data_IF_286045270661
#
_entry.id   IF_286045270661
#
_cell.length_a   1.000
_cell.length_b   1.000
_cell.length_c   1.000
_cell.angle_alpha   90.00
_cell.angle_beta   90.00
_cell.angle_gamma   90.00
#
_symmetry.space_group_name_H-M   'P 1'
#
loop_
_entity.id
_entity.type
_entity.pdbx_description
1 polymer ?
#
# COMPACT_ATOMS: atom_id res chain seq x y z
N UNK A 1 49.43 -3.91 18.17
CA UNK A 1 49.50 -2.60 18.05
C UNK A 1 49.28 -2.53 16.36
N UNK A 2 47.70 -2.76 16.12
CA UNK A 2 47.21 -2.92 14.44
C UNK A 2 46.82 -1.62 14.45
N UNK A 3 47.26 -0.42 13.52
CA UNK A 3 46.00 0.74 13.50
C UNK A 3 45.26 0.74 12.33
N UNK A 4 44.05 0.79 12.54
CA UNK A 4 43.13 0.98 11.41
C UNK A 4 43.37 2.41 10.57
N UNK A 5 43.33 2.29 9.20
CA UNK A 5 42.89 3.18 8.36
C UNK A 5 41.83 4.46 8.73
N UNK A 6 41.87 5.67 9.07
CA UNK A 6 40.94 6.84 8.97
C UNK A 6 40.07 6.47 7.77
N UNK A 7 38.80 6.37 8.42
CA UNK A 7 37.29 6.52 7.07
C UNK A 7 36.70 7.54 6.99
N UNK A 8 37.56 8.50 7.45
CA UNK A 8 36.73 9.97 6.92
C UNK A 8 36.47 10.34 5.59
N UNK A 9 37.19 10.28 4.67
CA UNK A 9 37.43 10.76 3.11
C UNK A 9 36.25 10.30 2.25
N UNK A 10 36.02 8.77 2.08
CA UNK A 10 35.29 8.12 1.30
C UNK A 10 33.74 8.15 1.14
N UNK A 11 33.63 8.56 3.18
CA UNK A 11 32.10 8.83 3.30
C UNK A 11 31.51 10.19 2.72
N UNK A 12 32.41 11.01 2.98
CA UNK A 12 31.58 12.83 2.50
C UNK A 12 31.80 12.64 1.01
N UNK A 13 32.55 11.89 0.04
CA UNK A 13 32.43 11.92 -1.17
C UNK A 13 31.11 11.21 -1.77
N UNK A 14 31.32 9.82 -1.17
CA UNK A 14 30.05 8.97 -1.61
C UNK A 14 28.41 10.05 -0.80
N UNK A 15 28.51 10.48 0.19
CA UNK A 15 27.52 11.73 0.49
C UNK A 15 26.89 12.30 -0.18
N UNK A 16 28.15 13.23 -0.80
CA UNK A 16 28.20 14.52 -1.53
C UNK A 16 27.47 14.01 -2.81
N UNK A 17 27.84 12.98 -3.49
CA UNK A 17 27.73 11.85 -4.72
C UNK A 17 25.65 11.58 -4.75
N UNK A 18 26.19 11.20 -3.23
CA UNK A 18 24.00 11.06 -3.18
C UNK A 18 23.21 12.22 -3.50
N UNK A 19 23.65 13.17 -2.20
CA UNK A 19 23.03 14.65 -2.15
C UNK A 19 22.63 15.92 -3.46
N UNK A 20 23.81 15.43 -4.31
CA UNK A 20 24.11 15.83 -5.63
C UNK A 20 22.97 14.77 -7.01
N UNK A 21 23.63 13.75 -6.80
CA UNK A 21 22.30 12.68 -7.39
C UNK A 21 20.75 12.89 -7.10
N UNK A 22 20.51 13.31 -5.83
CA UNK A 22 19.11 14.05 -5.52
C UNK A 22 18.67 14.49 -6.02
N UNK A 23 19.55 15.62 -5.98
CA UNK A 23 19.39 17.44 -6.23
C UNK A 23 19.36 17.37 -7.90
N UNK A 24 19.85 16.35 -8.61
CA UNK A 24 20.06 16.63 -10.05
C UNK A 24 18.69 16.03 -10.09
N UNK A 25 18.12 14.86 -9.55
CA UNK A 25 17.05 14.09 -9.76
C UNK A 25 15.67 15.30 -9.74
N UNK A 26 15.75 16.26 -8.50
CA UNK A 26 14.95 17.20 -8.41
C UNK A 26 14.63 18.23 -9.45
N UNK A 27 16.09 18.33 -9.61
CA UNK A 27 15.94 20.04 -10.38
C UNK A 27 15.98 19.20 -12.06
N UNK A 28 16.13 18.05 -11.83
CA UNK A 28 15.93 17.02 -13.92
C UNK A 28 13.83 17.33 -13.22
N UNK A 29 13.61 17.46 -12.86
CA UNK A 29 12.43 16.85 -12.36
C UNK A 29 11.51 18.19 -12.56
N UNK A 30 12.30 19.50 -12.06
CA UNK A 30 11.51 20.62 -12.08
C UNK A 30 11.77 21.08 -13.48
N UNK A 31 12.94 21.29 -14.08
CA UNK A 31 12.98 21.77 -15.23
C UNK A 31 12.08 21.36 -16.52
N UNK A 32 11.21 20.01 -16.20
CA UNK A 32 10.45 19.05 -16.36
C UNK A 32 8.96 19.71 -16.31
N UNK A 33 8.68 20.20 -15.17
CA UNK A 33 7.43 21.23 -15.50
C UNK A 33 7.17 22.46 -15.46
N UNK A 34 8.19 23.08 -15.69
CA UNK A 34 8.81 24.14 -15.70
C UNK A 34 7.88 25.05 -17.38
N UNK A 35 7.09 25.89 -17.36
CA UNK A 35 6.35 26.43 -18.98
C UNK A 35 6.66 26.16 -19.99
N UNK A 36 5.46 25.46 -20.03
CA UNK A 36 5.31 24.89 -21.70
C UNK A 36 3.82 24.92 -22.03
N UNK A 37 3.98 25.61 -23.40
CA UNK A 37 2.30 25.85 -24.26
C UNK A 37 2.55 24.16 -24.81
N UNK A 38 0.36 23.81 -24.03
CA UNK A 38 0.39 22.52 -24.62
C UNK A 38 0.13 22.42 -25.97
N UNK A 39 1.16 22.00 -26.86
CA UNK A 39 0.66 21.69 -27.62
C UNK A 39 1.07 19.65 -27.77
N UNK A 40 -0.34 19.24 -28.10
CA UNK A 40 -0.29 18.26 -28.46
C UNK A 40 0.55 16.25 -28.26
N UNK A 41 -0.38 15.80 -27.82
CA UNK A 41 -0.01 14.24 -27.62
C UNK A 41 1.12 13.70 -26.96
N UNK A 42 0.77 13.30 -25.94
CA UNK A 42 2.13 12.65 -24.97
C UNK A 42 2.31 13.37 -23.77
N UNK A 43 1.99 12.87 -22.65
CA UNK A 43 3.11 13.48 -21.52
C UNK A 43 4.34 13.36 -21.66
N UNK A 44 5.57 14.23 -21.28
CA UNK A 44 6.96 13.78 -21.61
C UNK A 44 7.33 12.83 -20.56
N UNK A 45 7.31 11.81 -20.30
CA UNK A 45 7.19 10.56 -20.06
C UNK A 45 7.07 9.63 -21.28
N UNK A 46 6.97 10.22 -22.04
CA UNK A 46 6.08 9.29 -23.26
C UNK A 46 5.44 8.03 -22.51
N UNK A 47 4.84 8.32 -22.07
CA UNK A 47 3.33 7.48 -21.74
C UNK A 47 2.92 7.92 -23.39
N UNK A 48 2.13 6.63 -24.04
CA UNK A 48 1.83 6.98 -25.16
C UNK A 48 0.26 7.41 -24.59
N UNK A 49 -0.18 8.37 -25.60
CA UNK A 49 -1.75 9.36 -25.35
C UNK A 49 -2.76 8.32 -25.84
N UNK A 50 -3.24 7.53 -24.72
CA UNK A 50 -3.84 5.67 -25.23
C UNK A 50 -3.53 4.20 -24.71
N UNK A 51 -2.25 4.59 -23.55
CA UNK A 51 -1.85 3.61 -22.84
C UNK A 51 -2.88 3.17 -21.82
N UNK A 52 -3.45 2.06 -21.51
CA UNK A 52 -4.62 1.15 -20.70
C UNK A 52 -4.65 2.56 -19.39
N UNK A 53 -5.71 2.98 -19.55
CA UNK A 53 -6.33 3.58 -18.55
C UNK A 53 -6.73 2.42 -17.08
N UNK A 54 -6.18 3.09 -16.06
CA UNK A 54 -5.87 2.62 -14.68
C UNK A 54 -7.70 2.19 -14.82
N UNK A 55 -7.95 0.95 -14.45
CA UNK A 55 -9.30 0.65 -13.69
C UNK A 55 -9.69 -0.11 -12.87
N UNK A 56 -10.31 0.41 -11.45
CA UNK A 56 -10.35 -0.06 -10.26
C UNK A 56 -11.23 -1.25 -11.03
N UNK A 57 -11.29 -2.25 -10.08
CA UNK A 57 -12.29 -3.17 -9.96
C UNK A 57 -12.66 -4.21 -8.23
N UNK A 58 -13.78 -3.70 -7.69
CA UNK A 58 -14.27 -3.64 -6.36
C UNK A 58 -15.09 -4.75 -6.40
N UNK A 59 -15.71 -4.76 -5.20
CA UNK A 59 -17.48 -6.16 -4.76
C UNK A 59 -18.12 -4.89 -5.67
N UNK A 60 -18.30 -3.62 -5.81
CA UNK A 60 -19.35 -3.15 -6.75
C UNK A 60 -19.36 -3.28 -7.88
N UNK A 61 -18.32 -3.70 -8.76
CA UNK A 61 -18.48 -3.65 -10.09
C UNK A 61 -17.63 -4.81 -10.76
N UNK A 62 -16.95 -6.04 -9.84
CA UNK A 62 -16.37 -6.74 -10.32
C UNK A 62 -17.36 -8.00 -11.44
N UNK A 63 -18.65 -8.00 -11.51
CA UNK A 63 -19.64 -8.87 -11.60
C UNK A 63 -19.52 -8.25 -13.16
N UNK A 64 -18.98 -7.00 -13.24
CA UNK A 64 -19.61 -6.03 -14.61
C UNK A 64 -18.06 -6.95 -15.53
N UNK A 65 -16.68 -7.42 -15.30
CA UNK A 65 -15.61 -7.66 -15.70
C UNK A 65 -16.38 -9.09 -16.94
N UNK A 66 -15.83 -8.70 -18.33
CA UNK A 66 -16.58 -9.84 -19.55
C UNK A 66 -15.64 -11.53 -19.06
N UNK A 67 -14.47 -11.43 -18.68
CA UNK A 67 -13.98 -12.35 -18.45
C UNK A 67 -14.70 -13.40 -17.12
N UNK A 68 -14.68 -12.60 -15.87
CA UNK A 68 -15.76 -12.87 -14.99
C UNK A 68 -17.13 -13.86 -15.17
N UNK A 69 -17.58 -13.09 -16.43
CA UNK A 69 -19.09 -13.66 -16.55
C UNK A 69 -18.63 -14.96 -17.89
N UNK A 70 -17.24 -14.65 -18.37
CA UNK A 70 -17.48 -16.29 -19.48
C UNK A 70 -16.63 -17.08 -18.66
N UNK A 71 -15.56 -17.15 -18.09
CA UNK A 71 -15.13 -18.32 -17.00
C UNK A 71 -15.50 -18.75 -16.15
N UNK A 72 -15.83 -17.88 -14.91
CA UNK A 72 -16.35 -18.40 -13.58
C UNK A 72 -18.43 -19.09 -13.38
N UNK A 73 -18.10 -19.49 -12.60
CA UNK A 73 -19.55 -20.21 -12.66
C UNK A 73 -20.24 -19.43 -11.61
N UNK A 74 -21.72 -19.08 -11.58
CA UNK A 74 -22.36 -18.37 -10.39
C UNK A 74 -21.93 -18.67 -9.21
N UNK A 75 -21.47 -20.13 -8.53
CA UNK A 75 -21.32 -20.74 -7.05
C UNK A 75 -19.86 -19.57 -7.08
N UNK A 76 -19.12 -19.93 -7.97
CA UNK A 76 -17.51 -19.25 -7.98
C UNK A 76 -17.40 -17.19 -7.75
N UNK A 77 -18.56 -17.18 -8.35
CA UNK A 77 -18.39 -15.50 -8.78
C UNK A 77 -19.33 -15.00 -7.09
N UNK A 78 -19.86 -15.92 -6.76
CA UNK A 78 -21.21 -15.82 -5.38
C UNK A 78 -20.60 -16.19 -4.32
N UNK A 79 -18.98 -17.06 -4.50
CA UNK A 79 -18.04 -16.99 -3.25
C UNK A 79 -17.21 -15.82 -3.10
N UNK A 80 -17.16 -15.03 -4.46
CA UNK A 80 -15.94 -13.73 -4.51
C UNK A 80 -16.78 -12.57 -3.59
N UNK A 81 -18.32 -12.61 -3.98
CA UNK A 81 -19.26 -11.49 -3.23
C UNK A 81 -19.22 -11.69 -2.12
N UNK A 82 -18.83 -13.06 -1.01
CA UNK A 82 -19.80 -13.45 0.32
C UNK A 82 -17.81 -12.92 0.99
N UNK A 83 -16.85 -13.44 0.26
CA UNK A 83 -15.64 -13.05 0.82
C UNK A 83 -15.39 -11.85 0.65
N UNK A 84 -15.79 -10.81 -0.61
CA UNK A 84 -15.22 -9.48 -0.60
C UNK A 84 -16.05 -8.72 0.31
N UNK A 85 -17.00 -8.77 0.93
CA UNK A 85 -17.98 -8.55 2.19
C UNK A 85 -17.16 -8.39 3.63
N UNK A 86 -16.77 -9.58 3.82
CA UNK A 86 -15.71 -9.72 5.03
C UNK A 86 -14.05 -8.79 4.72
N UNK A 87 -13.81 -9.34 3.74
CA UNK A 87 -12.27 -9.13 3.72
C UNK A 87 -12.30 -7.93 2.25
N UNK A 88 -10.87 -7.07 2.23
CA UNK A 88 -11.58 -5.72 1.40
C UNK A 88 -10.58 -6.56 0.04
N UNK A 89 -11.25 -6.16 -0.93
CA UNK A 89 -10.75 -6.62 -2.35
C UNK A 89 -10.91 -5.49 -3.01
N UNK A 90 -9.60 -5.30 -4.48
CA UNK A 90 -9.25 -4.43 -5.45
C UNK A 90 -8.26 -5.55 -6.10
N UNK A 91 -8.85 -5.10 -7.34
CA UNK A 91 -7.96 -5.64 -8.52
C UNK A 91 -8.13 -4.51 -9.50
N UNK A 92 -7.51 -4.72 -10.94
CA UNK A 92 -7.42 -3.65 -11.65
C UNK A 92 -7.91 -4.19 -13.26
N UNK A 93 -7.56 -3.32 -13.89
CA UNK A 93 -7.72 -3.83 -15.60
C UNK A 93 -6.38 -4.59 -15.65
N UNK A 94 -5.37 -3.84 -15.66
CA UNK A 94 -3.74 -4.90 -16.05
C UNK A 94 -3.83 -5.99 -15.78
N UNK A 95 -3.92 -6.23 -14.14
CA UNK A 95 -4.35 -7.60 -14.01
C UNK A 95 -5.04 -8.60 -14.74
N UNK A 96 -6.21 -7.84 -14.53
CA UNK A 96 -7.64 -8.69 -14.86
C UNK A 96 -7.13 -9.21 -16.74
N UNK A 97 -6.85 -8.11 -17.42
CA UNK A 97 -6.31 -8.38 -18.83
C UNK A 97 -5.31 -8.80 -19.70
N UNK A 98 -4.50 -8.55 -18.63
CA UNK A 98 -2.57 -8.67 -19.25
C UNK A 98 -2.23 -9.65 -18.33
N UNK A 99 -2.77 -10.22 -17.25
CA UNK A 99 -1.92 -11.46 -16.02
C UNK A 99 -2.48 -12.81 -15.78
N UNK A 100 -3.86 -12.57 -15.87
CA UNK A 100 -4.44 -13.83 -15.45
C UNK A 100 -4.60 -14.77 -16.48
N UNK A 101 -4.15 -15.52 -16.88
CA UNK A 101 -4.65 -16.57 -17.41
C UNK A 101 -6.06 -16.86 -17.05
N UNK A 102 -6.85 -16.48 -17.95
CA UNK A 102 -8.48 -16.98 -17.60
C UNK A 102 -9.10 -18.86 -18.45
N UNK A 103 -7.33 -18.88 -18.90
CA UNK A 103 -8.03 -20.71 -19.67
C UNK A 103 -8.15 -21.72 -18.53
N UNK A 104 -6.90 -21.55 -17.10
CA UNK A 104 -6.49 -22.10 -16.42
C UNK A 104 -7.13 -21.98 -14.98
N UNK A 105 -8.34 -20.62 -14.97
CA UNK A 105 -9.22 -20.06 -13.72
C UNK A 105 -9.61 -21.63 -13.50
N UNK A 106 -9.73 -21.91 -12.15
CA UNK A 106 -9.28 -21.18 -10.77
C UNK A 106 -8.36 -21.33 -10.45
N UNK A 107 -7.21 -22.33 -11.03
CA UNK A 107 -5.83 -22.55 -10.25
C UNK A 107 -4.52 -21.34 -11.03
N UNK A 108 -4.86 -20.62 -12.24
CA UNK A 108 -4.24 -19.41 -12.43
C UNK A 108 -3.61 -18.33 -10.97
N UNK A 109 -2.52 -18.81 -10.84
CA UNK A 109 -1.69 -17.98 -9.21
C UNK A 109 -1.92 -16.86 -9.29
N UNK A 110 -1.70 -15.82 -10.83
CA UNK A 110 -2.23 -14.41 -10.40
C UNK A 110 -3.54 -14.29 -10.18
N UNK A 111 -4.82 -15.26 -10.42
CA UNK A 111 -6.48 -15.23 -10.20
C UNK A 111 -6.36 -15.15 -8.37
N UNK A 112 -5.41 -16.67 -8.24
CA UNK A 112 -5.78 -16.76 -6.66
C UNK A 112 -4.87 -15.65 -5.75
N UNK A 113 -4.02 -14.89 -6.56
CA UNK A 113 -3.74 -13.74 -5.42
C UNK A 113 -4.83 -12.36 -5.54
N UNK A 114 -5.00 -12.29 -6.58
CA UNK A 114 -6.05 -10.98 -6.62
C UNK A 114 -7.73 -11.11 -6.58
N UNK A 115 -8.30 -12.10 -6.35
CA UNK A 115 -9.37 -12.37 -6.39
C UNK A 115 -9.63 -13.06 -5.37
N UNK A 116 -11.00 -12.89 -4.01
CA UNK A 116 -11.23 -13.26 -3.07
C UNK A 116 -11.44 -15.36 -3.20
N UNK A 117 -10.75 -16.03 -2.51
CA UNK A 117 -11.14 -17.51 -2.33
C UNK A 117 -12.03 -17.54 -1.28
N UNK A 118 -12.81 -18.62 -1.61
CA UNK A 118 -13.90 -19.39 -0.79
C UNK A 118 -12.92 -19.78 0.71
N UNK A 119 -11.72 -20.24 0.86
CA UNK A 119 -11.01 -20.84 1.72
C UNK A 119 -10.16 -19.92 2.27
N UNK A 120 -9.88 -17.93 2.56
CA UNK A 120 -9.87 -17.11 2.83
C UNK A 120 -10.75 -17.35 4.11
N UNK A 121 -12.04 -17.67 4.17
CA UNK A 121 -13.05 -17.73 5.53
C UNK A 121 -13.08 -19.20 6.07
N UNK A 122 -13.17 -19.77 7.18
CA UNK A 122 -13.80 -20.72 7.98
C UNK A 122 -14.73 -21.13 7.54
N UNK A 123 -14.92 -22.30 7.24
CA UNK A 123 -16.67 -22.71 6.73
C UNK A 123 -17.58 -21.85 7.38
N UNK A 124 -17.80 -21.79 8.94
CA UNK A 124 -18.77 -21.42 9.38
C UNK A 124 -19.22 -19.97 9.25
N UNK A 125 -18.06 -19.18 8.99
CA UNK A 125 -18.05 -17.68 8.96
C UNK A 125 -18.67 -17.29 6.90
N UNK A 126 -18.13 -18.41 6.33
CA UNK A 126 -18.57 -18.14 4.94
C UNK A 126 -20.00 -18.58 4.86
N UNK A 127 -20.50 -19.86 5.37
CA UNK A 127 -22.11 -19.64 5.28
C UNK A 127 -22.80 -18.80 6.10
N UNK A 128 -22.13 -18.53 7.54
CA UNK A 128 -22.97 -16.96 8.22
C UNK A 128 -23.40 -15.92 6.76
N UNK A 129 -22.26 -15.68 6.20
CA UNK A 129 -22.35 -14.58 5.21
C UNK A 129 -22.90 -14.85 3.99
N UNK A 130 -22.85 -16.10 3.70
CA UNK A 130 -23.61 -16.16 2.54
C UNK A 130 -25.03 -16.60 2.88
N UNK A 131 -25.77 -16.80 3.48
CA UNK A 131 -26.55 -16.62 4.30
C UNK A 131 -27.45 -15.38 4.47
N UNK A 132 -26.88 -14.10 4.63
CA UNK A 132 -27.02 -12.73 4.19
C UNK A 132 -27.02 -12.60 3.17
N UNK A 133 -25.93 -12.62 2.26
CA UNK A 133 -26.08 -12.42 0.92
C UNK A 133 -27.56 -13.24 -0.02
N UNK A 134 -27.74 -14.10 0.43
CA UNK A 134 -28.55 -15.00 -0.24
C UNK A 134 -29.85 -14.32 -0.43
N UNK A 135 -30.30 -13.55 0.92
CA UNK A 135 -31.82 -13.22 1.70
C UNK A 135 -31.64 -11.62 1.45
N UNK A 136 -30.64 -10.96 0.48
CA UNK A 136 -30.09 -9.91 0.08
C UNK A 136 -30.67 -8.67 1.26
N UNK A 137 -29.64 -8.83 2.72
CA UNK A 137 -29.82 -8.78 4.11
C UNK A 137 -29.26 -7.21 3.85
N UNK A 138 -30.28 -6.18 5.13
CA UNK A 138 -29.77 -5.26 4.96
C UNK A 138 -28.17 -4.84 5.02
N UNK A 139 -27.45 -3.55 4.63
CA UNK A 139 -26.63 -3.17 4.78
C UNK A 139 -25.86 -3.16 6.19
N UNK A 140 -26.28 -2.99 7.06
CA UNK A 140 -25.97 -2.77 8.38
C UNK A 140 -25.54 -3.99 9.40
N UNK A 141 -26.78 -5.26 8.61
CA UNK A 141 -26.44 -6.76 9.11
C UNK A 141 -25.24 -7.37 8.62
N UNK A 142 -24.80 -7.41 7.27
CA UNK A 142 -23.85 -7.27 6.51
C UNK A 142 -22.70 -6.46 7.26
N UNK A 143 -22.45 -5.32 7.14
CA UNK A 143 -21.10 -5.14 7.94
C UNK A 143 -21.31 -5.39 9.71
N UNK A 144 -22.18 -5.40 10.20
CA UNK A 144 -22.03 -5.92 11.85
C UNK A 144 -21.46 -7.58 11.73
N UNK A 145 -22.04 -8.61 11.14
CA UNK A 145 -20.98 -10.07 10.68
C UNK A 145 -19.98 -9.63 10.16
N UNK A 146 -19.21 -8.62 9.13
CA UNK A 146 -18.32 -8.65 8.98
C UNK A 146 -17.44 -8.22 9.88
N UNK A 147 -17.84 -7.50 10.60
CA UNK A 147 -16.50 -6.96 11.77
C UNK A 147 -16.44 -8.18 12.73
N UNK A 148 -17.63 -8.56 13.37
CA UNK A 148 -17.33 -9.74 14.10
C UNK A 148 -16.38 -11.05 13.32
N UNK A 149 -16.44 -11.22 12.08
CA UNK A 149 -15.68 -12.11 11.76
C UNK A 149 -14.45 -11.58 12.01
N UNK A 150 -13.74 -10.16 11.30
CA UNK A 150 -12.61 -9.40 10.69
C UNK A 150 -12.27 -9.38 12.33
N UNK A 151 -12.52 -9.19 13.46
CA UNK A 151 -12.31 -9.29 15.05
C UNK A 151 -11.57 -10.79 15.62
N UNK A 152 -12.31 -11.92 14.54
CA UNK A 152 -11.49 -13.13 14.86
C UNK A 152 -10.27 -13.68 13.92
N UNK A 153 -9.93 -12.93 13.16
CA UNK A 153 -9.42 -12.88 12.64
C UNK A 153 -7.81 -12.22 12.67
N UNK A 154 -7.25 -12.06 13.77
CA UNK A 154 -6.27 -11.09 14.34
C UNK A 154 -5.70 -9.81 13.61
N UNK A 155 -6.88 -8.95 13.33
CA UNK A 155 -6.14 -7.77 13.02
C UNK A 155 -5.04 -7.27 13.71
N UNK A 156 -3.96 -7.23 13.06
CA UNK A 156 -2.43 -6.63 13.27
C UNK A 156 -1.91 -8.06 13.82
N UNK A 157 -1.09 -9.08 13.12
CA UNK A 157 -0.26 -10.11 13.69
C UNK A 157 0.94 -9.16 14.05
N UNK A 158 1.52 -9.46 15.29
CA UNK A 158 3.44 -9.64 16.03
C UNK A 158 2.89 -8.34 16.53
N UNK A 159 1.83 -7.66 16.93
CA UNK A 159 1.37 -6.31 17.79
C UNK A 159 1.83 -5.18 17.00
N UNK A 160 1.13 -4.85 15.90
CA UNK A 160 2.06 -3.85 15.21
C UNK A 160 1.50 -2.57 15.79
N UNK A 161 0.54 -2.46 16.23
CA UNK A 161 0.16 -1.62 17.44
C UNK A 161 0.68 -0.99 18.25
N UNK A 162 1.83 -1.81 18.85
CA UNK A 162 1.70 -2.13 19.95
C UNK A 162 4.06 -2.10 20.67
N UNK A 163 4.66 -2.69 19.66
CA UNK A 163 5.54 -3.55 19.56
C UNK A 163 6.27 -2.03 18.49
N UNK A 164 7.59 -1.72 18.99
CA UNK A 164 8.34 -0.80 18.12
C UNK A 164 7.87 0.58 17.51
N UNK A 165 6.56 0.87 17.87
CA UNK A 165 5.90 2.54 17.64
C UNK A 165 6.73 3.20 18.78
N UNK A 166 7.63 4.32 18.37
CA UNK A 166 8.35 5.01 18.79
C UNK A 166 7.90 6.85 19.41
N UNK A 167 8.56 7.14 20.33
CA UNK A 167 7.98 8.93 20.54
C UNK A 167 8.99 9.54 20.74
N UNK A 168 8.61 10.56 20.15
CA UNK A 168 9.33 11.89 20.50
C UNK A 168 8.52 13.08 21.09
N UNK A 169 9.28 13.57 22.26
CA UNK A 169 8.51 14.58 22.91
C UNK A 169 7.30 14.17 23.87
N UNK A 170 7.45 13.18 24.00
CA UNK A 170 6.00 12.65 24.85
C UNK A 170 4.88 12.69 23.54
N UNK A 171 5.17 12.74 22.34
CA UNK A 171 4.34 12.10 21.30
C UNK A 171 4.24 10.85 20.65
N UNK A 172 3.71 9.77 20.86
CA UNK A 172 3.72 8.47 19.92
C UNK A 172 3.42 8.54 18.30
N UNK A 173 4.38 8.34 17.74
CA UNK A 173 4.05 7.95 15.95
C UNK A 173 3.50 6.85 15.41
N UNK A 174 2.43 7.10 15.65
CA UNK A 174 1.25 6.06 15.44
C UNK A 174 1.35 5.87 13.80
N UNK A 175 2.00 6.40 13.30
CA UNK A 175 2.04 5.95 11.93
C UNK A 175 3.41 5.16 11.58
N UNK A 176 4.21 5.14 12.59
CA UNK A 176 5.62 4.79 12.55
C UNK A 176 6.02 3.45 13.00
N UNK A 177 7.40 2.90 13.01
CA UNK A 177 7.87 1.90 13.48
C UNK A 177 9.27 1.64 13.25
N UNK A 178 9.99 1.89 14.40
CA UNK A 178 11.51 1.95 14.35
C UNK A 178 11.82 0.20 14.69
N UNK A 179 11.67 -0.38 13.32
CA UNK A 179 11.79 -1.68 13.47
C UNK A 179 13.08 -2.61 13.48
N UNK A 180 14.80 -1.77 13.25
CA UNK A 180 16.05 -2.46 13.48
C UNK A 180 16.72 -1.08 13.33
N UNK A 181 17.52 -1.20 14.10
CA UNK A 181 18.68 0.22 14.74
C UNK A 181 18.41 0.67 13.56
N UNK A 182 18.80 0.54 12.19
CA UNK A 182 19.35 1.56 11.40
C UNK A 182 17.69 1.77 10.29
N UNK A 183 16.63 1.66 10.71
CA UNK A 183 15.57 1.10 9.90
C UNK A 183 14.44 1.37 10.76
N UNK A 184 13.75 2.72 9.82
CA UNK A 184 11.96 2.80 10.31
C UNK A 184 11.09 2.50 9.38
N UNK A 185 10.23 2.48 9.81
CA UNK A 185 8.93 2.23 8.65
C UNK A 185 8.42 3.36 8.89
N UNK A 186 8.05 4.12 8.00
CA UNK A 186 6.66 5.20 8.08
C UNK A 186 5.53 4.65 7.14
N UNK A 187 4.34 4.55 7.70
CA UNK A 187 3.58 4.56 7.38
C UNK A 187 2.10 5.79 6.43
N UNK A 188 2.60 6.26 5.57
CA UNK A 188 1.66 7.41 4.91
C UNK A 188 0.10 7.14 4.62
N UNK A 189 -0.78 8.27 5.47
CA UNK A 189 -2.12 8.02 5.57
C UNK A 189 -2.51 8.20 3.92
N UNK A 190 -2.33 8.36 2.88
CA UNK A 190 -2.38 8.13 1.89
C UNK A 190 -1.87 7.49 0.79
N UNK A 191 -0.70 6.47 1.63
CA UNK A 191 -0.66 5.31 0.96
C UNK A 191 -0.82 4.12 1.17
N UNK A 192 -2.35 4.17 2.36
CA UNK A 192 -2.75 2.69 3.13
C UNK A 192 -4.06 2.61 2.17
N UNK A 193 -3.50 2.34 0.86
CA UNK A 193 -4.76 1.53 -0.23
C UNK A 193 -2.90 0.70 -0.90
N UNK A 194 -3.86 -0.14 -1.80
CA UNK A 194 -2.81 -0.50 -2.98
C UNK A 194 -3.62 -0.50 -4.16
N UNK A 195 -3.02 -0.80 -5.59
CA UNK A 195 -3.33 -0.89 -6.82
C UNK A 195 -4.39 -2.13 -6.79
N UNK A 196 -3.92 -3.24 -6.34
CA UNK A 196 -4.71 -4.41 -6.28
C UNK A 196 -4.11 -5.06 -4.49
N UNK A 197 -5.07 -5.51 -4.12
CA UNK A 197 -4.93 -6.56 -2.58
C UNK A 197 -5.75 -7.77 -2.73
N UNK A 198 -3.51 -8.15 -2.75
CA UNK A 198 -3.95 -9.42 -2.02
C UNK A 198 -4.46 -9.96 -1.97
N UNK A 199 -4.87 -11.21 -2.09
CA UNK A 199 -5.89 -12.54 -1.16
C UNK A 199 -4.87 -12.62 -0.16
N UNK A 200 -3.53 -12.92 0.31
CA UNK A 200 -2.64 -13.32 1.52
C UNK A 200 -2.65 -11.65 2.18
N UNK A 201 -2.65 -10.52 1.90
CA UNK A 201 -2.39 -9.61 2.44
C UNK A 201 -2.55 -9.34 4.42
N UNK A 202 -1.49 -9.65 5.12
CA UNK A 202 -1.81 -9.49 6.53
C UNK A 202 -1.51 -8.07 6.80
N UNK A 203 -2.22 -6.94 6.11
CA UNK A 203 -2.19 -5.98 6.50
C UNK A 203 -3.74 -5.26 6.14
N UNK A 204 -4.24 -6.31 5.54
CA UNK A 204 -5.93 -6.03 5.28
C UNK A 204 -6.59 -5.05 6.64
N UNK A 205 -6.31 -4.69 7.42
CA UNK A 205 -7.02 -4.50 8.57
C UNK A 205 -7.18 -2.77 7.75
N UNK A 206 -5.79 -2.47 7.17
CA UNK A 206 -5.50 -1.43 6.97
C UNK A 206 -6.69 -0.54 5.79
N UNK A 207 -7.97 -1.36 5.52
CA UNK A 207 -8.40 -1.56 4.25
C UNK A 207 -9.64 -1.25 4.42
N UNK A 208 -10.16 -2.35 5.76
CA UNK A 208 -11.89 -2.77 5.87
C UNK A 208 -12.89 -1.52 6.53
N UNK A 209 -12.20 0.06 7.00
CA UNK A 209 -12.93 1.20 7.22
C UNK A 209 -13.00 0.97 8.30
N UNK A 210 -12.29 0.52 9.42
CA UNK A 210 -12.21 0.70 10.82
C UNK A 210 -11.14 1.42 11.44
N UNK A 211 -11.55 2.53 11.28
CA UNK A 211 -10.37 3.69 11.78
C UNK A 211 -9.66 3.08 12.91
N UNK A 212 -9.91 2.28 14.22
CA UNK A 212 -9.35 2.25 15.05
C UNK A 212 -8.16 1.08 14.80
N UNK A 213 -8.04 0.76 13.30
CA UNK A 213 -7.38 -0.54 13.01
C UNK A 213 -5.75 0.06 12.28
N UNK A 214 -6.41 1.40 12.23
CA UNK A 214 -5.58 2.11 10.86
C UNK A 214 -4.28 2.57 11.58
N UNK A 215 -3.02 2.24 11.10
CA UNK A 215 -1.73 2.70 11.48
C UNK A 215 -1.34 3.01 10.52
N UNK A 216 -1.33 4.95 10.43
CA UNK A 216 -0.87 5.48 9.50
C UNK A 216 -0.79 7.40 10.26
N UNK A 217 0.60 7.69 9.24
CA UNK A 217 0.18 9.61 9.48
C UNK A 217 0.49 10.11 8.59
N UNK A 218 0.38 11.67 8.65
CA UNK A 218 0.94 12.76 8.35
C UNK A 218 1.83 13.63 8.28
N UNK A 219 2.45 13.57 9.53
CA UNK A 219 3.03 13.73 10.29
C UNK A 219 4.50 14.01 9.97
N UNK A 220 4.76 14.73 8.76
CA UNK A 220 6.12 14.19 8.05
C UNK A 220 7.22 14.79 9.04
N UNK A 221 6.87 16.15 9.62
CA UNK A 221 7.77 16.90 10.51
C UNK A 221 7.94 15.61 12.08
N UNK A 222 7.68 15.47 11.96
CA UNK A 222 7.52 14.00 13.47
C UNK A 222 8.54 13.29 13.09
N UNK A 223 8.44 12.44 12.29
CA UNK A 223 9.65 11.75 11.47
C UNK A 223 10.79 12.27 10.72
N UNK A 224 10.88 13.35 10.60
CA UNK A 224 12.45 14.03 10.61
C UNK A 224 12.71 14.51 12.04
N UNK A 225 11.97 14.72 12.52
CA UNK A 225 12.40 14.88 13.94
C UNK A 225 13.03 14.05 14.18
N UNK A 226 12.64 12.56 14.32
CA UNK A 226 12.99 11.47 15.01
C UNK A 226 14.18 11.00 14.33
N UNK A 227 14.16 10.78 13.36
CA UNK A 227 15.37 10.36 12.15
C UNK A 227 16.67 11.33 12.57
N UNK A 228 16.53 12.89 12.49
CA UNK A 228 17.75 14.05 13.47
C UNK A 228 17.99 13.27 14.43
N UNK A 229 17.13 12.75 15.43
CA UNK A 229 17.28 12.40 16.76
C UNK A 229 18.08 11.06 16.87
N UNK A 230 18.11 10.30 16.07
CA UNK A 230 18.22 8.87 16.08
C UNK A 230 19.46 8.88 15.27
N UNK A 231 20.84 9.47 15.16
CA UNK A 231 21.72 9.20 13.42
C UNK A 231 22.82 7.57 13.57
N UNK A 232 21.47 6.77 14.30
CA UNK A 232 21.87 5.19 13.74
C UNK A 232 20.97 5.13 12.78
N UNK A 233 19.46 5.73 12.21
CA UNK A 233 19.21 5.59 11.30
C UNK A 233 19.77 6.23 9.94
N UNK A 234 19.61 4.62 8.97
CA UNK A 234 20.00 5.09 7.70
C UNK A 234 19.23 5.09 6.52
N UNK A 235 18.57 4.49 7.06
CA UNK A 235 16.96 4.34 6.07
C UNK A 235 15.61 4.48 6.60
N UNK A 236 14.71 4.89 5.78
CA UNK A 236 13.33 5.12 6.05
C UNK A 236 12.37 4.03 4.89
N UNK A 237 11.71 3.49 5.70
CA UNK A 237 10.94 2.79 4.39
C UNK A 237 9.40 3.02 4.44
N UNK A 238 8.74 3.63 3.21
CA UNK A 238 7.48 4.18 3.28
C UNK A 238 6.94 2.70 3.04
N UNK A 239 5.68 2.51 3.82
CA UNK A 239 5.45 1.23 3.43
C UNK A 239 3.77 1.72 4.32
N UNK A 240 2.66 0.40 4.14
CA UNK A 240 1.21 0.44 4.54
C UNK A 240 0.74 -0.47 3.62
N UNK A 241 0.06 -0.12 2.23
CA UNK A 241 -0.01 -0.24 1.86
C UNK A 241 0.70 -0.79 0.26
N UNK A 242 0.88 0.25 -0.79
CA UNK A 242 1.50 0.64 -1.72
C UNK A 242 1.87 2.02 -1.80
N UNK A 243 2.63 2.79 -1.56
CA UNK A 243 3.25 4.20 -1.11
C UNK A 243 3.35 4.65 -2.87
N UNK A 244 3.10 4.11 -3.94
CA UNK A 244 3.56 4.02 -5.22
C UNK A 244 2.15 4.62 -6.01
N UNK A 245 0.93 4.21 -5.67
CA UNK A 245 -0.38 4.72 -5.46
C UNK A 245 -0.58 5.66 -5.17
N UNK A 246 0.32 6.67 -4.76
CA UNK A 246 0.01 8.43 -4.67
C UNK A 246 0.24 8.83 -5.11
N UNK A 247 -0.65 10.20 -5.37
CA UNK A 247 0.08 11.27 -6.10
C UNK A 247 1.10 11.35 -6.31
N UNK A 248 2.10 12.42 -7.52
CA UNK A 248 3.01 12.59 -6.85
C UNK A 248 3.01 13.80 -5.83
N UNK A 249 2.56 14.59 -6.03
CA UNK A 249 2.10 15.38 -4.91
C UNK A 249 2.60 15.25 -3.66
N UNK A 250 1.54 13.85 -3.50
CA UNK A 250 1.32 13.50 -2.11
C UNK A 250 2.64 12.92 -1.38
N UNK A 251 3.00 11.87 -2.47
CA UNK A 251 4.16 11.30 -2.44
C UNK A 251 5.66 12.47 -1.80
N UNK A 252 5.61 13.28 -2.85
CA UNK A 252 6.57 14.77 -2.51
C UNK A 252 6.70 14.82 -1.15
N UNK A 253 5.12 15.77 -0.64
CA UNK A 253 5.21 15.98 0.78
C UNK A 253 5.60 15.32 1.89
N UNK A 254 6.22 13.48 1.70
CA UNK A 254 6.57 12.82 2.45
C UNK A 254 8.30 12.60 2.60
N UNK A 255 8.51 12.71 1.24
CA UNK A 255 9.97 12.50 0.51
C UNK A 255 10.77 13.87 0.88
N UNK A 256 10.03 14.88 0.46
CA UNK A 256 10.76 16.10 -0.04
C UNK A 256 11.10 16.98 1.71
N UNK A 257 10.75 16.78 2.88
CA UNK A 257 11.02 17.68 3.86
C UNK A 257 12.49 16.39 4.51
N UNK A 258 12.68 15.18 3.74
CA UNK A 258 13.50 14.27 4.59
C UNK A 258 14.97 14.60 4.04
N UNK A 259 14.83 14.93 2.67
CA UNK A 259 15.82 15.76 1.48
C UNK A 259 16.60 16.93 2.07
N UNK A 260 15.56 17.63 2.45
CA UNK A 260 15.75 19.13 2.70
C UNK A 260 16.27 19.05 4.00
N UNK A 261 15.91 17.98 4.64
CA UNK A 261 16.49 18.27 6.60
C UNK A 261 17.87 18.35 6.81
N UNK A 262 18.44 18.22 5.83
CA UNK A 262 20.17 18.09 6.00
C UNK A 262 20.47 17.29 7.30
N UNK A 263 19.79 15.46 6.90
CA UNK A 263 20.13 14.82 7.90
C UNK A 263 21.49 14.28 8.03
N UNK A 264 22.06 13.89 9.56
CA UNK A 264 23.49 13.64 9.76
C UNK A 264 23.91 12.27 9.15
N UNK A 265 23.07 11.11 8.40
CA UNK A 265 22.95 10.27 7.61
C UNK A 265 22.85 10.77 6.23
#
# INVERSE_FOLDING_TARGET
>A
MVTMPSRSADTEEARATKERAALLFIEQFRNRNGDRPNEGNGDEYGVPDGGPRYKAYTLGNFRNIGQVKEHLSEEQIFAIDVVARVLPFKTNSYVVDELIDWDDVPNDPIFVLNFPQKEMLEPRHFDEMAALVRRDAPKAEIDALANRIRLQLNPHPAGQMEHNVPEINGTKLTGMQHKYRETVLFFPSNGQTCHAYCTFCFRWPQFVGMDELKFAMRETELLVEYVKAHPEVSDVLFTGGDPMVMRTKNLERYIRPLLEAKLPN
#
